data_IF_144535494816
#
_entry.id   IF_144535494816
#
_cell.length_a   1.000
_cell.length_b   1.000
_cell.length_c   1.000
_cell.angle_alpha   90.00
_cell.angle_beta   90.00
_cell.angle_gamma   90.00
#
_symmetry.space_group_name_H-M   'P 1'
#
loop_
_entity.id
_entity.type
_entity.pdbx_description
1 polymer ?
#
# COMPACT_ATOMS: atom_id res chain seq x y z
N UNK A 1 -33.00 -8.85 2.48
CA UNK A 1 -32.99 -9.80 3.50
C UNK A 1 -32.00 -9.91 4.87
N UNK A 2 -32.87 -9.61 5.94
CA UNK A 2 -31.69 -8.83 7.25
C UNK A 2 -31.45 -10.66 7.67
N UNK A 3 -29.74 -10.50 7.91
CA UNK A 3 -29.02 -11.88 8.46
C UNK A 3 -29.53 -11.73 9.67
N UNK A 4 -29.77 -13.59 10.45
CA UNK A 4 -29.76 -13.73 11.45
C UNK A 4 -28.98 -13.03 12.23
N UNK A 5 -29.37 -12.78 13.72
CA UNK A 5 -28.67 -12.02 15.02
C UNK A 5 -27.82 -12.89 15.20
N UNK A 6 -27.26 -13.45 14.75
CA UNK A 6 -25.79 -14.56 14.83
C UNK A 6 -24.69 -14.52 14.54
N UNK A 7 -25.04 -14.10 13.24
CA UNK A 7 -24.67 -14.32 11.74
C UNK A 7 -24.13 -12.44 11.69
N UNK A 8 -24.98 -11.63 12.41
CA UNK A 8 -24.68 -10.06 12.68
C UNK A 8 -23.53 -10.25 13.61
N UNK A 9 -24.16 -10.46 14.62
CA UNK A 9 -22.95 -10.66 15.98
C UNK A 9 -21.54 -11.02 15.60
N UNK A 10 -21.35 -12.51 14.82
CA UNK A 10 -20.37 -12.74 14.07
C UNK A 10 -19.44 -11.69 13.38
N UNK A 11 -20.16 -11.29 12.75
CA UNK A 11 -19.69 -10.33 11.70
C UNK A 11 -19.50 -9.11 11.79
N UNK A 12 -19.71 -8.69 13.25
CA UNK A 12 -19.23 -7.81 13.82
C UNK A 12 -17.91 -7.72 14.71
N UNK A 13 -17.83 -8.82 15.44
CA UNK A 13 -16.92 -9.21 15.76
C UNK A 13 -15.29 -9.55 15.43
N UNK A 14 -15.78 -10.11 14.19
CA UNK A 14 -14.57 -10.27 13.12
C UNK A 14 -13.98 -8.95 12.08
N UNK A 15 -15.16 -8.00 11.62
CA UNK A 15 -14.53 -7.12 11.81
C UNK A 15 -14.06 -5.92 12.33
N UNK A 16 -14.42 -6.04 13.72
CA UNK A 16 -13.66 -5.23 14.72
C UNK A 16 -11.99 -5.86 15.08
N UNK A 17 -12.14 -7.54 14.74
CA UNK A 17 -11.25 -7.93 14.93
C UNK A 17 -10.11 -7.21 14.22
N UNK A 18 -10.42 -7.55 12.41
CA UNK A 18 -9.82 -6.68 11.17
C UNK A 18 -9.05 -5.28 11.73
N UNK A 19 -10.40 -4.37 11.86
CA UNK A 19 -9.90 -3.27 12.38
C UNK A 19 -8.93 -3.10 13.78
N UNK A 20 -8.59 -3.75 14.94
CA UNK A 20 -7.77 -4.04 15.20
C UNK A 20 -6.43 -4.27 14.74
N UNK A 21 -6.05 -5.39 14.07
CA UNK A 21 -5.44 -5.69 13.28
C UNK A 21 -4.87 -4.53 12.65
N UNK A 22 -5.26 -4.21 11.52
CA UNK A 22 -4.81 -2.55 10.63
C UNK A 22 -4.39 -1.62 11.57
N UNK A 23 -4.83 -1.35 12.66
CA UNK A 23 -4.82 -0.33 13.41
C UNK A 23 -3.51 -0.39 14.36
N UNK A 24 -3.26 -1.89 14.55
CA UNK A 24 -1.91 -2.36 15.32
C UNK A 24 -1.24 -2.58 14.24
N UNK A 25 -1.43 -2.24 12.95
CA UNK A 25 -0.26 -2.24 11.65
C UNK A 25 0.21 -1.35 11.32
N UNK A 26 -0.84 -0.19 11.48
CA UNK A 26 -0.77 1.02 11.70
C UNK A 26 0.19 1.77 12.32
N UNK A 27 0.04 1.40 14.35
CA UNK A 27 0.99 1.92 15.09
C UNK A 27 2.28 1.19 14.86
N UNK A 28 2.57 -0.43 14.47
CA UNK A 28 3.60 -0.65 14.30
C UNK A 28 4.75 -0.15 13.31
N UNK A 29 4.06 0.20 12.20
CA UNK A 29 4.92 1.14 11.15
C UNK A 29 4.84 2.26 10.95
N UNK A 30 4.22 3.30 12.33
CA UNK A 30 4.23 4.79 12.28
C UNK A 30 3.67 5.44 11.30
N UNK A 31 2.65 4.29 10.78
CA UNK A 31 1.54 5.31 9.49
C UNK A 31 0.58 6.04 10.57
N UNK A 32 0.45 7.35 10.09
CA UNK A 32 -0.78 8.04 10.78
C UNK A 32 -2.03 7.91 10.15
N UNK A 33 -2.78 8.00 10.95
CA UNK A 33 -4.29 7.17 10.69
C UNK A 33 -5.42 8.68 10.23
N UNK A 34 -5.74 8.26 8.93
CA UNK A 34 -6.41 9.82 8.87
C UNK A 34 -7.89 9.56 9.10
N UNK A 35 -8.73 8.48 8.77
CA UNK A 35 -9.66 7.70 9.30
C UNK A 35 -10.41 6.17 8.87
N UNK A 36 -11.49 5.44 9.14
CA UNK A 36 -11.84 4.54 8.90
C UNK A 36 -13.17 4.47 8.42
N UNK A 37 -14.29 4.22 7.97
CA UNK A 37 -15.26 3.93 7.51
C UNK A 37 -15.64 2.42 7.90
N UNK A 38 -16.71 2.67 8.66
CA UNK A 38 -17.13 1.30 9.34
C UNK A 38 -18.65 1.63 8.97
N UNK A 39 -19.19 0.62 7.69
CA UNK A 39 -20.86 0.76 7.09
C UNK A 39 -21.17 -1.01 7.06
N UNK A 40 -22.58 -0.96 7.82
CA UNK A 40 -23.11 -1.57 7.51
C UNK A 40 -24.23 -2.07 6.18
N UNK A 41 -24.72 -0.85 5.97
CA UNK A 41 -25.16 -0.22 4.92
C UNK A 41 -24.66 0.39 3.42
N UNK A 42 -23.31 0.32 3.68
CA UNK A 42 -22.30 0.24 2.70
C UNK A 42 -22.14 2.02 2.65
N UNK A 43 -21.23 2.16 1.81
CA UNK A 43 -20.45 4.10 1.42
C UNK A 43 -21.56 4.48 0.45
N UNK A 44 -21.56 5.71 0.02
CA UNK A 44 -22.38 6.01 -1.48
C UNK A 44 -20.78 6.25 -2.02
N UNK A 45 -20.96 6.48 -3.71
CA UNK A 45 -19.82 7.30 -4.46
C UNK A 45 -19.52 8.38 -3.94
N UNK A 46 -20.08 9.54 -4.24
CA UNK A 46 -20.06 10.67 -3.60
C UNK A 46 -19.55 11.00 -2.54
N UNK A 47 -19.77 9.86 -1.17
CA UNK A 47 -18.77 9.84 0.22
C UNK A 47 -17.69 9.75 0.40
N UNK A 48 -17.57 8.11 -1.16
CA UNK A 48 -16.21 7.77 -0.79
C UNK A 48 -15.37 8.62 -1.55
N UNK A 49 -15.86 9.03 -2.69
CA UNK A 49 -14.97 10.09 -3.58
C UNK A 49 -14.43 11.19 -3.00
N UNK A 50 -15.23 11.93 -2.12
CA UNK A 50 -14.67 13.66 -1.20
C UNK A 50 -13.72 12.59 -0.07
N UNK A 51 -14.42 12.01 0.63
CA UNK A 51 -12.80 11.35 1.66
C UNK A 51 -11.55 10.74 0.68
N UNK A 52 -11.68 10.07 -0.37
CA UNK A 52 -10.44 10.10 -0.76
C UNK A 52 -9.98 11.05 -1.55
N UNK A 53 -10.07 11.71 -2.15
CA UNK A 53 -9.52 12.95 -2.63
C UNK A 53 -9.17 13.82 -1.30
N UNK A 54 -9.67 13.91 -0.44
CA UNK A 54 -9.48 14.59 1.15
C UNK A 54 -8.31 14.19 1.86
N UNK A 55 -8.21 13.04 1.85
CA UNK A 55 -7.22 11.63 2.10
C UNK A 55 -5.90 11.92 1.04
N UNK A 56 -5.89 12.35 -0.32
CA UNK A 56 -4.71 12.57 -1.19
C UNK A 56 -4.32 13.88 -0.86
N UNK A 57 -5.36 14.83 -0.26
CA UNK A 57 -4.74 16.14 0.08
C UNK A 57 -3.96 16.21 1.43
N UNK A 58 -3.89 15.25 2.05
CA UNK A 58 -2.87 15.49 3.27
C UNK A 58 -1.48 15.92 3.09
N UNK A 59 -1.09 16.57 4.24
CA UNK A 59 0.66 16.79 4.29
C UNK A 59 1.09 16.69 5.83
N UNK A 60 2.06 16.74 5.94
CA UNK A 60 2.89 16.80 7.09
C UNK A 60 2.46 17.66 7.92
N UNK A 61 2.61 18.22 9.08
CA UNK A 61 2.97 19.34 10.05
C UNK A 61 3.99 20.52 9.38
N UNK A 62 5.08 19.98 9.02
CA UNK A 62 5.98 20.84 8.36
C UNK A 62 5.80 21.08 6.52
N UNK A 63 4.66 20.61 6.00
CA UNK A 63 4.33 21.12 5.01
C UNK A 63 4.23 20.88 3.74
N UNK A 64 4.92 19.37 3.76
CA UNK A 64 5.02 18.19 2.50
C UNK A 64 4.15 17.57 2.41
N UNK A 65 4.13 16.98 1.01
CA UNK A 65 3.27 15.99 0.87
C UNK A 65 3.72 14.89 1.79
N UNK A 66 3.22 13.76 2.40
CA UNK A 66 3.51 11.84 2.74
C UNK A 66 3.94 11.68 1.27
N UNK A 67 5.27 10.76 1.80
CA UNK A 67 5.50 9.60 0.97
C UNK A 67 5.12 8.95 0.34
N UNK A 68 4.18 8.14 1.32
CA UNK A 68 3.07 6.71 1.16
C UNK A 68 1.83 7.28 1.47
N UNK A 69 1.25 6.80 1.06
CA UNK A 69 -0.60 6.91 1.20
C UNK A 69 -0.88 5.16 1.12
N UNK A 70 -1.83 5.10 2.17
CA UNK A 70 -2.18 3.13 1.87
C UNK A 70 -3.70 3.40 2.60
N UNK A 71 -4.10 2.77 1.49
CA UNK A 71 -6.08 2.58 1.63
C UNK A 71 -5.77 1.13 1.63
N UNK A 72 -6.63 0.45 2.68
CA UNK A 72 -7.26 -0.82 3.53
C UNK A 72 -8.23 -0.63 2.83
N UNK A 73 -9.04 -1.76 2.30
CA UNK A 73 -10.08 -1.86 1.59
C UNK A 73 -10.68 -3.61 1.96
N UNK A 74 -11.69 -3.60 2.89
CA UNK A 74 -12.44 -4.79 3.06
C UNK A 74 -13.60 -4.74 3.02
N UNK A 75 -14.67 -5.56 1.79
CA UNK A 75 -15.58 -5.08 1.54
C UNK A 75 -16.14 -6.01 0.11
N UNK A 76 -17.52 -5.86 -0.09
CA UNK A 76 -17.72 -6.73 -1.55
C UNK A 76 -17.79 -6.10 -2.30
N UNK A 77 -16.92 -6.91 -3.41
CA UNK A 77 -16.66 -7.08 -4.76
C UNK A 77 -17.43 -7.44 -6.05
N UNK A 78 -17.51 -6.53 -7.05
CA UNK A 78 -18.03 -7.64 -8.29
C UNK A 78 -16.66 -8.55 -8.72
N UNK A 79 -17.09 -9.34 -9.49
CA UNK A 79 -16.07 -10.42 -10.22
C UNK A 79 -14.67 -9.84 -11.01
N UNK A 80 -14.91 -8.25 -11.67
CA UNK A 80 -14.04 -7.54 -12.20
C UNK A 80 -13.03 -6.89 -11.05
N UNK A 81 -13.57 -6.94 -9.66
CA UNK A 81 -12.56 -6.41 -8.78
C UNK A 81 -12.94 -4.84 -8.61
N UNK A 82 -14.47 -4.81 -8.89
CA UNK A 82 -14.64 -3.12 -8.93
C UNK A 82 -15.67 -3.23 -7.24
N UNK A 83 -15.00 -2.19 -6.02
CA UNK A 83 -15.56 -2.03 -4.96
C UNK A 83 -17.33 -1.98 -5.03
N UNK A 84 -18.26 -2.50 -4.76
CA UNK A 84 -19.46 -2.23 -4.72
C UNK A 84 -19.53 -1.43 -3.29
N UNK A 85 -20.65 -0.32 -4.35
CA UNK A 85 -21.08 0.59 -2.99
C UNK A 85 -22.55 0.66 -2.85
N UNK A 86 -22.85 1.73 -1.70
CA UNK A 86 -24.59 1.57 -1.64
C UNK A 86 -24.92 1.86 -2.51
N UNK A 87 -26.46 2.01 -3.05
CA UNK A 87 -27.28 2.32 -4.18
C UNK A 87 -26.65 1.51 -5.77
N UNK A 88 -26.19 0.71 -5.03
CA UNK A 88 -25.86 0.10 -6.67
C UNK A 88 -24.12 0.61 -7.51
N UNK A 89 -23.46 1.78 -6.59
CA UNK A 89 -23.12 2.38 -7.53
C UNK A 89 -21.25 1.42 -7.60
N UNK A 90 -20.60 1.43 -8.16
CA UNK A 90 -19.56 1.12 -7.90
C UNK A 90 -17.90 1.81 -8.50
N UNK A 91 -16.90 1.41 -7.41
CA UNK A 91 -15.59 1.96 -7.55
C UNK A 91 -14.31 1.39 -8.38
N UNK A 92 -13.91 1.72 -9.37
CA UNK A 92 -13.08 0.84 -10.48
C UNK A 92 -11.91 1.51 -9.41
N UNK A 93 -10.57 1.08 -10.65
CA UNK A 93 -9.27 1.28 -9.58
C UNK A 93 -8.70 2.04 -10.86
N UNK A 94 -9.29 2.57 -11.78
CA UNK A 94 -8.67 3.75 -12.87
C UNK A 94 -9.18 5.10 -12.21
N UNK A 95 -10.44 4.87 -11.15
CA UNK A 95 -10.95 6.49 -10.79
C UNK A 95 -10.01 6.91 -9.27
N UNK A 96 -9.73 5.31 -8.63
CA UNK A 96 -8.49 6.01 -7.74
C UNK A 96 -7.24 6.51 -8.43
N UNK A 97 -7.24 5.78 -9.36
CA UNK A 97 -5.52 5.86 -9.99
C UNK A 97 -5.81 7.70 -10.55
N UNK A 98 -6.47 8.14 -10.76
CA UNK A 98 -7.37 8.81 -12.11
C UNK A 98 -7.04 10.65 -10.84
N UNK A 99 -7.68 10.14 -9.80
CA UNK A 99 -7.93 10.88 -8.30
C UNK A 99 -6.92 11.00 -8.06
N UNK A 100 -5.46 10.24 -7.85
CA UNK A 100 -4.25 10.12 -7.42
C UNK A 100 -3.15 11.10 -8.18
N UNK A 101 -3.70 11.15 -9.34
CA UNK A 101 -2.79 11.49 -10.06
C UNK A 101 -2.91 12.99 -10.49
N UNK A 102 -4.51 13.21 -10.36
CA UNK A 102 -4.97 14.48 -10.26
C UNK A 102 -4.19 15.35 -9.14
N UNK A 103 -3.94 14.57 -7.66
CA UNK A 103 -3.55 15.57 -6.28
C UNK A 103 -2.19 15.28 -6.43
N UNK A 104 -1.21 14.00 -6.73
CA UNK A 104 -0.24 13.45 -6.47
C UNK A 104 1.06 13.47 -7.79
N UNK A 105 0.66 14.29 -9.20
CA UNK A 105 1.32 13.59 -10.63
C UNK A 105 2.48 14.30 -10.28
N UNK A 106 2.54 15.53 -9.73
CA UNK A 106 3.66 16.21 -9.43
C UNK A 106 4.55 16.04 -8.71
N UNK A 107 3.96 15.20 -7.58
CA UNK A 107 5.07 15.21 -6.23
C UNK A 107 5.54 13.77 -6.48
N UNK A 108 6.36 13.53 -5.61
CA UNK A 108 7.32 12.03 -5.44
C UNK A 108 6.69 11.03 -4.49
N UNK A 109 5.32 11.34 -4.23
CA UNK A 109 4.28 10.56 -3.41
C UNK A 109 4.10 8.83 -4.09
N UNK A 110 3.74 8.33 -3.55
CA UNK A 110 2.85 6.54 -3.85
C UNK A 110 1.97 6.33 -3.34
N UNK A 111 1.24 5.39 -3.66
CA UNK A 111 0.18 5.26 -3.55
C UNK A 111 -0.11 3.02 -2.93
N UNK A 112 -0.51 2.87 -2.39
CA UNK A 112 -0.29 1.47 -1.82
C UNK A 112 -2.03 0.81 -1.79
N UNK A 113 -2.86 0.44 -2.41
CA UNK A 113 -4.01 -0.22 -1.84
C UNK A 113 -3.91 -1.94 -1.48
N UNK A 114 -4.20 -1.87 0.19
CA UNK A 114 -4.39 -3.44 0.22
C UNK A 114 -5.90 -3.54 0.58
N UNK A 115 -6.10 -5.29 0.01
CA UNK A 115 -7.01 -5.59 -0.21
C UNK A 115 -7.22 -6.88 0.18
N UNK A 116 -8.22 -6.23 1.14
CA UNK A 116 -8.86 -7.96 1.63
C UNK A 116 -10.36 -8.17 1.52
N UNK A 117 -10.83 -9.07 0.01
CA UNK A 117 -11.75 -8.91 -0.44
C UNK A 117 -11.71 -10.41 -1.85
N UNK A 118 -12.76 -11.06 -1.98
CA UNK A 118 -13.15 -11.71 -2.59
C UNK A 118 -12.46 -11.99 -4.12
N UNK A 119 -12.45 -10.85 -5.04
CA UNK A 119 -12.52 -10.58 -6.40
C UNK A 119 -11.02 -9.51 -5.98
N UNK A 120 -9.91 -9.52 -5.43
CA UNK A 120 -8.94 -8.39 -5.57
C UNK A 120 -7.77 -8.67 -6.75
N UNK A 121 -7.96 -10.05 -7.22
CA UNK A 121 -7.24 -10.42 -8.19
C UNK A 121 -6.72 -9.41 -9.35
N UNK A 122 -8.08 -9.30 -9.37
CA UNK A 122 -8.26 -8.35 -11.03
C UNK A 122 -7.52 -6.70 -10.78
N UNK A 123 -7.48 -5.93 -9.94
CA UNK A 123 -6.79 -5.04 -9.32
C UNK A 123 -5.55 -5.22 -9.45
N UNK A 124 -4.88 -6.17 -8.94
CA UNK A 124 -3.24 -6.76 -8.77
C UNK A 124 -2.85 -6.86 -9.96
N UNK A 125 -3.41 -6.96 -11.00
CA UNK A 125 -3.62 -7.49 -12.89
C UNK A 125 -3.27 -6.10 -13.25
N UNK A 126 -4.17 -5.01 -13.31
CA UNK A 126 -4.80 -4.05 -13.89
C UNK A 126 -3.81 -3.09 -13.19
N UNK A 127 -3.39 -2.83 -12.12
CA UNK A 127 -2.31 -1.72 -11.64
C UNK A 127 -1.17 -1.73 -12.64
N UNK A 128 -0.60 -2.99 -12.94
CA UNK A 128 0.43 -3.22 -14.00
C UNK A 128 0.56 -2.76 -15.15
N UNK A 129 -0.85 -2.40 -15.78
CA UNK A 129 -1.42 -1.42 -17.37
C UNK A 129 -1.43 -0.16 -16.67
N UNK A 130 -1.05 0.14 -15.73
CA UNK A 130 -1.58 2.04 -15.35
C UNK A 130 -0.45 2.43 -15.75
N UNK A 131 -0.66 3.45 -16.74
CA UNK A 131 0.75 4.43 -17.26
C UNK A 131 0.91 5.57 -16.62
N UNK A 132 2.17 6.36 -16.89
CA UNK A 132 2.40 7.75 -16.62
C UNK A 132 3.08 7.35 -15.12
N UNK A 133 4.18 8.55 -14.76
CA UNK A 133 4.63 8.33 -13.61
C UNK A 133 3.89 8.05 -12.19
N UNK A 134 3.23 7.26 -12.01
CA UNK A 134 2.62 7.42 -10.96
C UNK A 134 3.07 5.51 -10.36
N UNK A 135 3.26 5.91 -9.00
CA UNK A 135 4.03 4.58 -7.84
C UNK A 135 2.78 4.04 -7.40
N UNK A 136 2.23 3.21 -8.31
CA UNK A 136 1.26 2.41 -7.29
C UNK A 136 1.50 0.95 -6.92
N UNK A 137 1.21 0.54 -6.08
CA UNK A 137 1.28 -0.65 -5.54
C UNK A 137 -0.17 -1.27 -5.36
N UNK A 138 -0.59 -2.36 -5.71
CA UNK A 138 -2.02 -3.20 -4.85
C UNK A 138 -1.31 -4.76 -4.66
N UNK A 139 -1.92 -4.69 -3.00
CA UNK A 139 -1.95 -5.71 -2.29
C UNK A 139 -3.07 -6.37 -2.21
N UNK A 140 -3.52 -8.00 -2.92
CA UNK A 140 -4.39 -8.72 -2.78
C UNK A 140 -4.35 -10.10 -1.88
N UNK A 141 -5.69 -10.80 -2.02
CA UNK A 141 -5.21 -12.09 -1.51
C UNK A 141 -6.25 -13.01 -2.09
N UNK A 142 -6.16 -14.26 -1.88
CA UNK A 142 -7.17 -15.05 -2.80
C UNK A 142 -7.28 -16.30 -1.26
N UNK A 143 -8.74 -16.82 -1.35
CA UNK A 143 -9.05 -17.24 -0.26
C UNK A 143 -9.22 -18.85 -1.25
N UNK A 144 -8.72 -20.02 -0.44
CA UNK A 144 -9.18 -21.48 -1.45
C UNK A 144 -10.70 -21.53 -1.10
N UNK A 145 -11.34 -21.73 -2.29
CA UNK A 145 -12.56 -22.54 -2.26
C UNK A 145 -12.45 -23.94 -1.61
N UNK A 146 -12.94 -24.15 -0.62
CA UNK A 146 -12.89 -25.30 -0.18
C UNK A 146 -14.07 -26.79 -1.05
N UNK A 147 -12.89 -27.68 -1.47
CA UNK A 147 -13.20 -28.72 -2.51
C UNK A 147 -13.35 -30.17 -1.31
N UNK A 148 -12.86 -30.03 -0.06
CA UNK A 148 -12.97 -31.08 0.73
C UNK A 148 -13.43 -30.67 1.97
N UNK A 149 -14.45 -31.18 2.72
CA UNK A 149 -15.51 -31.05 3.34
C UNK A 149 -14.90 -31.32 4.83
N UNK A 150 -13.87 -32.24 4.99
CA UNK A 150 -13.80 -32.84 6.26
C UNK A 150 -12.69 -32.61 7.61
N UNK A 151 -11.96 -31.26 7.11
CA UNK A 151 -11.03 -30.99 8.10
C UNK A 151 -10.66 -29.76 8.48
N UNK A 152 -11.28 -28.61 8.07
CA UNK A 152 -11.28 -27.01 8.24
C UNK A 152 -11.99 -25.88 8.04
N UNK A 153 -12.56 -25.02 8.99
CA UNK A 153 -12.95 -24.08 8.71
C UNK A 153 -12.92 -23.21 7.02
N UNK A 154 -13.81 -22.95 6.19
CA UNK A 154 -13.17 -22.18 5.11
C UNK A 154 -12.63 -21.49 5.48
N UNK A 155 -11.98 -20.45 4.80
CA UNK A 155 -10.82 -19.69 4.76
C UNK A 155 -11.99 -17.70 4.67
N UNK A 156 -12.04 -17.13 5.48
CA UNK A 156 -12.87 -15.80 5.49
C UNK A 156 -12.21 -14.58 5.46
N UNK A 157 -12.98 -13.58 5.08
CA UNK A 157 -12.81 -12.46 5.07
C UNK A 157 -11.97 -11.62 6.38
N UNK A 158 -10.69 -11.17 6.39
CA UNK A 158 -10.16 -10.96 7.87
C UNK A 158 -8.97 -11.98 8.03
N UNK A 159 -9.10 -13.06 7.44
CA UNK A 159 -7.83 -13.87 7.45
C UNK A 159 -6.54 -13.98 7.09
N UNK A 160 -6.67 -12.95 5.51
CA UNK A 160 -5.71 -12.51 5.23
C UNK A 160 -5.24 -11.16 5.83
N UNK A 161 -5.60 -10.54 6.12
CA UNK A 161 -5.39 -9.34 7.07
C UNK A 161 -4.90 -9.68 8.48
N UNK A 162 -5.15 -10.94 8.97
CA UNK A 162 -4.44 -11.37 10.45
C UNK A 162 -3.05 -11.81 9.79
N UNK A 163 -3.12 -13.00 9.12
CA UNK A 163 -1.41 -13.32 8.86
C UNK A 163 -0.88 -12.50 8.10
N UNK A 164 -1.11 -11.32 7.20
CA UNK A 164 -0.73 -10.41 6.53
C UNK A 164 -0.14 -9.25 7.54
N UNK A 165 -0.54 -8.92 9.15
CA UNK A 165 -0.56 -8.30 9.99
C UNK A 165 0.78 -8.63 10.90
N UNK A 166 0.45 -10.32 11.08
CA UNK A 166 1.37 -10.80 12.07
C UNK A 166 2.86 -11.04 10.83
N UNK A 167 2.61 -11.38 9.94
CA UNK A 167 3.78 -11.69 8.65
C UNK A 167 4.71 -9.78 8.81
N UNK A 168 3.89 -8.65 8.90
CA UNK A 168 4.74 -7.78 9.15
C UNK A 168 4.86 -6.50 10.25
N UNK A 169 4.73 -7.55 10.98
CA UNK A 169 4.53 -7.22 12.86
C UNK A 169 5.37 -7.54 13.20
N UNK A 170 5.50 -9.43 13.33
CA UNK A 170 5.82 -10.18 13.89
C UNK A 170 7.68 -10.96 13.50
N UNK A 171 8.63 -10.34 13.51
CA UNK A 171 9.94 -10.76 12.92
C UNK A 171 10.11 -12.78 13.16
N UNK A 172 9.75 -12.89 13.84
CA UNK A 172 9.34 -14.49 14.37
C UNK A 172 8.11 -15.14 13.94
N UNK A 173 7.50 -14.73 13.02
CA UNK A 173 6.25 -15.15 12.34
C UNK A 173 6.84 -16.49 12.05
N UNK A 174 6.35 -17.49 12.31
CA UNK A 174 6.86 -18.62 11.21
C UNK A 174 5.40 -18.70 9.49
N UNK A 175 4.54 -17.68 8.98
CA UNK A 175 4.21 -17.18 7.89
C UNK A 175 5.18 -17.74 6.87
N UNK A 176 5.02 -18.27 5.75
CA UNK A 176 5.65 -18.26 4.75
C UNK A 176 4.93 -18.70 3.19
N UNK A 177 4.66 -17.28 2.87
CA UNK A 177 3.80 -16.84 1.35
C UNK A 177 4.10 -17.67 0.65
N UNK A 178 5.07 -18.67 0.30
CA UNK A 178 5.75 -19.29 -0.68
C UNK A 178 5.38 -20.60 -0.37
N UNK A 179 4.90 -21.04 0.69
CA UNK A 179 4.19 -22.68 0.96
C UNK A 179 2.98 -22.66 -0.16
N UNK A 180 3.19 -23.87 -0.53
CA UNK A 180 2.30 -24.57 -1.60
C UNK A 180 0.74 -25.34 -0.84
N UNK A 181 -0.42 -24.53 -0.73
CA UNK A 181 -1.77 -25.41 -0.50
C UNK A 181 -2.40 -24.96 0.33
N UNK A 182 -1.48 -23.45 1.10
CA UNK A 182 -2.10 -22.18 1.70
C UNK A 182 -3.36 -22.28 1.48
N UNK A 183 -4.21 -21.64 2.65
CA UNK A 183 -5.90 -21.85 2.63
C UNK A 183 -6.16 -20.11 2.22
N UNK A 184 -4.86 -18.88 2.29
CA UNK A 184 -4.74 -17.62 1.93
C UNK A 184 -3.80 -17.89 1.18
N UNK A 185 -4.28 -17.28 -0.13
CA UNK A 185 -2.80 -17.08 -0.85
C UNK A 185 -2.88 -15.29 -1.20
N UNK A 186 -1.26 -14.34 -1.22
CA UNK A 186 -1.41 -13.81 -1.01
C UNK A 186 -0.69 -13.40 -2.68
N UNK A 187 -1.23 -11.98 -3.67
CA UNK A 187 -0.44 -11.67 -4.88
C UNK A 187 -0.69 -10.38 -4.48
N UNK A 188 0.65 -9.46 -5.26
CA UNK A 188 0.61 -7.99 -5.44
C UNK A 188 1.06 -7.93 -7.24
N UNK A 189 0.90 -6.18 -7.11
CA UNK A 189 1.17 -5.88 -8.36
C UNK A 189 1.32 -3.92 -8.30
N UNK A 190 2.36 -3.72 -8.85
CA UNK A 190 2.78 -2.75 -9.12
C UNK A 190 2.69 -2.24 -10.02
N UNK A 191 2.89 -1.04 -10.20
CA UNK A 191 3.15 0.20 -11.57
C UNK A 191 4.27 0.07 -12.29
N UNK A 192 3.98 0.40 -13.59
CA UNK A 192 5.32 0.16 -14.46
C UNK A 192 6.46 1.27 -13.87
N UNK A 193 6.52 1.67 -13.08
CA UNK A 193 6.91 3.01 -12.54
C UNK A 193 7.45 2.52 -11.43
N UNK A 194 6.86 1.93 -10.35
CA UNK A 194 7.15 1.57 -9.03
C UNK A 194 8.73 1.82 -8.58
N UNK A 195 9.50 1.16 -9.31
CA UNK A 195 10.84 0.77 -9.01
C UNK A 195 11.77 2.55 -9.15
N UNK A 196 11.21 3.74 -9.42
CA UNK A 196 11.68 4.80 -9.69
C UNK A 196 11.13 5.30 -8.76
N UNK A 197 10.86 4.88 -7.83
CA UNK A 197 10.90 5.81 -6.36
C UNK A 197 11.67 5.67 -5.33
N UNK A 198 11.76 6.81 -4.81
CA UNK A 198 13.15 7.41 -3.52
C UNK A 198 12.26 8.10 -2.66
N UNK A 199 11.83 7.21 -1.18
CA UNK A 199 12.12 8.42 -0.28
C UNK A 199 12.84 9.43 0.20
N UNK A 200 12.03 11.13 0.10
CA UNK A 200 12.23 12.15 0.32
C UNK A 200 12.94 12.30 1.11
N UNK A 201 14.99 12.08 0.59
CA UNK A 201 15.79 12.58 1.11
C UNK A 201 16.08 13.42 2.00
N UNK A 202 16.50 13.86 2.78
CA UNK A 202 16.79 15.47 3.27
C UNK A 202 17.31 16.04 1.85
N UNK A 203 17.57 17.59 1.98
CA UNK A 203 18.06 17.88 0.55
C UNK A 203 19.35 18.77 0.82
N UNK A 204 19.85 19.24 -0.05
CA UNK A 204 21.13 19.69 0.84
C UNK A 204 21.43 20.72 1.49
N UNK A 205 20.30 21.72 1.22
CA UNK A 205 19.96 22.94 1.88
C UNK A 205 19.52 22.25 3.60
N UNK A 206 18.51 20.89 3.68
CA UNK A 206 18.00 21.00 4.77
C UNK A 206 19.38 20.16 5.97
N UNK A 207 19.81 19.67 5.48
CA UNK A 207 21.18 18.87 5.87
C UNK A 207 22.14 20.02 6.16
N UNK A 208 22.70 21.06 5.26
CA UNK A 208 23.28 22.33 5.96
C UNK A 208 22.70 23.10 6.63
N UNK A 209 21.21 23.32 6.52
CA UNK A 209 20.60 23.89 8.13
C UNK A 209 20.45 23.35 9.17
N UNK A 210 20.21 22.20 9.14
CA UNK A 210 20.51 20.66 10.40
C UNK A 210 21.94 21.02 11.13
N UNK A 211 22.54 20.66 10.18
CA UNK A 211 24.49 21.22 10.58
C UNK A 211 24.50 22.51 11.39
N UNK A 212 24.38 23.72 10.43
CA UNK A 212 24.21 24.59 11.30
C UNK A 212 23.92 25.06 12.41
N UNK A 213 22.70 24.63 12.94
CA UNK A 213 21.90 24.30 13.68
C UNK A 213 22.56 23.39 15.16
N UNK A 214 22.69 22.66 14.66
CA UNK A 214 23.48 21.47 15.71
C UNK A 214 25.04 21.19 16.17
N UNK A 215 25.43 21.88 15.49
CA UNK A 215 26.72 21.54 14.98
C UNK A 215 28.00 22.64 14.99
N UNK A 216 29.40 23.03 15.25
CA UNK A 216 30.53 23.73 15.32
C UNK A 216 30.58 23.93 14.35
N UNK A 217 30.67 25.20 13.84
CA UNK A 217 31.22 25.93 12.58
C UNK A 217 32.43 25.38 12.00
N UNK A 218 33.80 25.05 12.50
CA UNK A 218 34.56 23.92 12.35
C UNK A 218 34.38 22.80 11.25
N UNK A 219 32.99 22.31 11.34
CA UNK A 219 32.68 20.74 11.01
C UNK A 219 32.05 21.48 9.46
N UNK A 220 32.07 22.64 9.28
CA UNK A 220 30.85 23.04 8.11
C UNK A 220 32.15 22.94 6.81
N UNK A 221 33.45 23.13 6.25
CA UNK A 221 34.01 22.49 5.18
C UNK A 221 33.95 21.23 5.09
N UNK A 222 33.47 19.78 6.02
CA UNK A 222 33.19 18.69 5.69
C UNK A 222 32.15 18.87 5.15
N UNK A 223 31.03 19.18 5.43
CA UNK A 223 29.68 19.10 4.67
C UNK A 223 30.00 19.63 3.53
N UNK A 224 30.47 21.09 2.99
CA UNK A 224 30.55 21.81 1.73
C UNK A 224 31.52 20.62 0.78
N UNK A 225 32.35 19.62 1.42
CA UNK A 225 32.65 19.18 0.61
C UNK A 225 31.80 18.09 -0.02
N UNK A 226 31.55 16.98 1.20
CA UNK A 226 30.36 15.85 0.77
C UNK A 226 29.62 16.24 0.37
N UNK A 227 28.71 17.62 0.14
CA UNK A 227 27.85 18.08 -0.57
C UNK A 227 28.35 18.41 -2.67
N UNK A 228 29.37 19.07 -2.58
CA UNK A 228 30.43 18.96 -3.54
C UNK A 228 30.21 17.59 -4.67
N UNK A 229 31.13 16.68 -3.78
CA UNK A 229 31.53 15.05 -4.47
C UNK A 229 29.69 14.50 -4.91
N UNK A 230 29.08 15.16 -3.99
CA UNK A 230 27.49 14.90 -4.61
C UNK A 230 26.80 15.13 -5.80
N UNK A 231 26.74 16.72 -6.25
CA UNK A 231 26.81 17.56 -7.33
C UNK A 231 27.67 17.19 -8.37
N UNK A 232 27.79 15.89 -8.32
CA UNK A 232 29.09 15.73 -9.40
C UNK A 232 27.91 14.46 -10.67
N UNK A 233 27.22 15.31 -11.26
CA UNK A 233 26.28 14.64 -12.29
C UNK A 233 26.68 13.37 -13.93
N UNK A 234 27.95 13.08 -13.32
CA UNK A 234 28.96 12.74 -14.41
C UNK A 234 27.78 10.81 -15.03
N UNK A 235 27.33 10.78 -13.66
CA UNK A 235 26.41 9.44 -14.21
C UNK A 235 25.21 9.56 -14.45
N UNK A 236 24.71 10.11 -15.00
CA UNK A 236 22.98 10.77 -14.91
C UNK A 236 22.58 9.69 -16.71
N UNK A 237 23.67 9.29 -17.56
CA UNK A 237 23.05 8.18 -18.82
C UNK A 237 22.94 6.64 -17.88
N UNK A 238 24.06 6.37 -17.63
CA UNK A 238 24.46 5.11 -16.57
C UNK A 238 22.74 4.82 -15.68
N UNK A 239 22.59 5.85 -15.40
CA UNK A 239 21.62 5.89 -13.58
C UNK A 239 20.09 6.22 -14.62
N UNK A 240 19.99 6.33 -15.37
CA UNK A 240 18.89 6.03 -16.66
C UNK A 240 18.89 5.00 -17.05
N UNK A 241 20.00 3.87 -17.82
CA UNK A 241 19.80 2.79 -18.22
C UNK A 241 19.75 1.97 -16.88
N UNK A 242 20.32 2.32 -15.69
CA UNK A 242 19.98 1.05 -14.54
C UNK A 242 18.60 1.53 -14.14
N UNK A 243 17.84 2.40 -14.21
CA UNK A 243 16.68 2.77 -13.77
C UNK A 243 15.55 1.82 -14.46
N UNK A 244 16.19 1.77 -16.01
CA UNK A 244 15.03 1.07 -17.22
C UNK A 244 15.52 -0.32 -16.80
N UNK A 245 16.94 -0.70 -16.43
CA UNK A 245 16.94 -2.76 -16.00
C UNK A 245 16.27 -2.44 -14.94
N UNK A 246 16.35 -2.06 -13.70
CA UNK A 246 15.15 -1.90 -12.83
C UNK A 246 14.01 -2.35 -12.71
N UNK A 247 13.25 -1.26 -13.79
CA UNK A 247 12.08 -1.68 -14.19
C UNK A 247 11.66 -2.58 -15.08
N UNK A 248 12.47 -3.19 -16.06
CA UNK A 248 12.47 -4.32 -16.66
C UNK A 248 12.69 -5.61 -15.50
N UNK A 249 13.62 -5.69 -14.72
CA UNK A 249 13.79 -6.51 -13.76
C UNK A 249 12.76 -6.76 -12.80
N UNK A 250 11.99 -5.68 -12.40
CA UNK A 250 11.12 -5.87 -11.18
C UNK A 250 10.08 -6.62 -11.87
N UNK A 251 9.17 -6.24 -13.08
CA UNK A 251 8.03 -6.21 -13.79
C UNK A 251 8.44 -7.85 -14.33
N UNK A 252 9.41 -7.83 -15.21
CA UNK A 252 9.66 -10.15 -15.75
C UNK A 252 9.73 -10.38 -14.18
N UNK A 253 10.23 -10.37 -13.12
CA UNK A 253 11.03 -10.91 -12.11
C UNK A 253 10.80 -10.40 -10.80
N UNK A 254 9.19 -10.10 -10.61
CA UNK A 254 8.57 -9.50 -9.42
C UNK A 254 9.22 -10.54 -8.20
N UNK A 255 9.95 -9.95 -7.16
CA UNK A 255 10.16 -11.09 -5.92
C UNK A 255 8.73 -11.39 -5.71
N UNK A 256 8.88 -12.63 -4.51
CA UNK A 256 8.27 -13.00 -3.53
C UNK A 256 7.80 -12.10 -2.58
N UNK A 257 8.94 -11.45 -2.04
CA UNK A 257 8.49 -10.37 -0.67
C UNK A 257 9.09 -9.03 -1.75
N UNK A 258 8.01 -8.05 -1.83
CA UNK A 258 8.81 -6.89 -2.14
C UNK A 258 8.72 -5.48 -1.07
N UNK A 259 10.00 -5.47 -0.67
CA UNK A 259 10.51 -4.31 0.49
C UNK A 259 9.67 -2.50 -0.05
N UNK A 260 8.92 -1.94 0.74
CA UNK A 260 8.38 -0.92 0.56
C UNK A 260 9.16 0.37 1.07
N UNK A 261 10.40 -0.34 1.99
CA UNK A 261 11.39 0.59 2.68
C UNK A 261 10.87 1.51 3.57
N UNK A 262 9.28 1.28 3.75
CA UNK A 262 8.76 1.65 5.20
C UNK A 262 8.86 0.96 6.11
N UNK A 263 9.38 -0.31 6.62
CA UNK A 263 9.48 -1.07 7.39
C UNK A 263 8.44 -2.27 7.58
N UNK A 264 7.36 -2.52 6.00
CA UNK A 264 6.80 -3.24 6.08
C UNK A 264 6.32 -3.80 4.48
N UNK A 265 6.32 -4.89 4.16
CA UNK A 265 6.64 -5.56 2.42
C UNK A 265 5.51 -6.18 1.98
N UNK A 266 5.42 -5.74 0.88
CA UNK A 266 4.39 -6.40 -0.17
C UNK A 266 4.25 -8.04 -0.29
N UNK A 267 4.00 -8.97 -0.51
CA UNK A 267 3.82 -10.51 -0.30
C UNK A 267 3.19 -10.92 -1.10
N UNK A 268 3.71 -12.55 -2.28
CA UNK A 268 2.98 -13.36 -2.90
C UNK A 268 3.52 -14.63 -2.85
N UNK A 269 2.58 -15.56 -3.17
CA UNK A 269 2.73 -16.73 -2.95
C UNK A 269 2.72 -17.21 -4.39
#
# INVERSE_FOLDING_TARGET
MLLPPDQVQELNRRSTGMLNNVQRFFAHHLIETFGCDYSTSGVTAEALQAKIKTFMDLRTADGPRHDTYVIFYSGHTHRSGEWALAGGDTLRLDHIVDWWREKNGSVCSRLILVLDCDDSLPWVREVRKVEGPSYVAVQGATLARVTDVELQDPPQLGDFTSQWVEYNCNLNSGIQWSERGRAVSAAYGISKHWSDYSLHLPSDSDVANHWGMYYPRVTYPVVQLALWCGSMNLLWICSACLRCLKRVKLNWFPPAVLDTGQGFKLVRS
#
